data_IF_419029731229
#
_entry.id   IF_419029731229
#
_cell.length_a   1.000
_cell.length_b   1.000
_cell.length_c   1.000
_cell.angle_alpha   90.00
_cell.angle_beta   90.00
_cell.angle_gamma   90.00
#
_symmetry.space_group_name_H-M   'P 1'
#
loop_
_entity.id
_entity.type
_entity.pdbx_description
1 polymer ?
#
# COMPACT_ATOMS: atom_id res chain seq x y z
N UNK A 1 -31.66 24.98 38.90
CA UNK A 1 -30.09 25.42 38.07
C UNK A 1 -30.12 24.96 37.45
N UNK A 2 -30.32 24.62 36.03
CA UNK A 2 -30.28 23.71 35.02
C UNK A 2 -30.28 24.28 33.80
N UNK A 3 -28.72 24.95 33.73
CA UNK A 3 -28.08 25.56 32.68
C UNK A 3 -26.65 25.39 32.29
N UNK A 4 -26.27 24.26 32.00
CA UNK A 4 -24.99 23.70 30.98
C UNK A 4 -25.15 22.75 29.95
N UNK A 5 -26.84 22.67 29.18
CA UNK A 5 -26.43 21.72 28.15
C UNK A 5 -26.94 22.22 26.83
N UNK A 6 -26.72 23.81 27.15
CA UNK A 6 -26.95 24.18 25.85
C UNK A 6 -26.05 25.49 25.52
N UNK A 7 -24.97 24.61 24.55
CA UNK A 7 -24.17 25.71 24.02
C UNK A 7 -22.52 24.93 23.51
N UNK A 8 -23.07 24.03 22.05
CA UNK A 8 -21.84 23.45 21.54
C UNK A 8 -22.56 22.69 20.02
N UNK A 9 -23.47 23.65 20.01
CA UNK A 9 -23.43 23.35 18.32
C UNK A 9 -22.59 23.79 17.35
N UNK A 10 -21.79 22.99 17.59
CA UNK A 10 -21.01 23.20 16.75
C UNK A 10 -21.03 22.05 15.06
N UNK A 11 -21.30 23.37 14.20
CA UNK A 11 -22.08 22.55 12.61
C UNK A 11 -20.91 20.93 12.82
N UNK A 12 -21.72 19.89 12.76
CA UNK A 12 -20.79 18.53 12.45
C UNK A 12 -20.64 19.06 10.61
N UNK A 13 -19.43 19.46 10.44
CA UNK A 13 -19.03 18.99 9.28
C UNK A 13 -18.51 17.78 9.03
N UNK A 14 -19.31 17.04 8.00
CA UNK A 14 -19.42 15.63 7.80
C UNK A 14 -18.82 15.78 6.77
N UNK A 15 -17.02 15.51 7.62
CA UNK A 15 -15.84 15.53 6.54
C UNK A 15 -16.13 13.90 5.83
N UNK A 16 -15.95 13.95 4.35
CA UNK A 16 -16.48 12.34 4.38
C UNK A 16 -14.70 11.56 4.83
N UNK A 17 -15.37 10.49 4.80
CA UNK A 17 -14.16 9.37 5.64
C UNK A 17 -12.82 9.52 4.52
N UNK A 18 -11.99 9.31 5.17
CA UNK A 18 -10.42 9.22 4.44
C UNK A 18 -10.50 8.37 3.66
N UNK A 19 -11.14 6.73 4.07
CA UNK A 19 -11.49 5.59 3.03
C UNK A 19 -11.48 6.39 1.81
N UNK A 20 -12.85 7.04 1.43
CA UNK A 20 -13.18 7.44 0.25
C UNK A 20 -12.28 8.76 -0.94
N UNK A 21 -11.11 8.80 -0.03
CA UNK A 21 -10.04 10.14 -0.24
C UNK A 21 -8.68 9.54 -0.11
N UNK A 22 -8.39 8.07 -0.83
CA UNK A 22 -7.17 7.62 -0.65
C UNK A 22 -6.09 8.23 -1.17
N UNK A 23 -6.17 8.94 -2.08
CA UNK A 23 -5.49 9.33 -2.98
C UNK A 23 -4.69 10.79 -2.11
N UNK A 24 -5.59 11.60 -1.32
CA UNK A 24 -4.92 12.50 -0.43
C UNK A 24 -3.80 12.21 0.20
N UNK A 25 -4.28 10.63 0.83
CA UNK A 25 -3.33 10.02 1.79
C UNK A 25 -1.45 10.63 1.89
N UNK A 26 -0.94 10.37 0.90
CA UNK A 26 0.36 11.40 0.22
C UNK A 26 0.67 12.36 0.63
N UNK A 27 -0.20 13.70 0.68
CA UNK A 27 -0.59 14.97 0.67
C UNK A 27 -0.16 15.17 2.04
N UNK A 28 -1.78 14.43 2.77
CA UNK A 28 -1.88 14.95 4.43
C UNK A 28 -0.37 13.84 5.16
N UNK A 29 -0.07 12.80 4.63
CA UNK A 29 1.11 12.43 5.26
C UNK A 29 2.65 13.94 5.22
N UNK A 30 2.37 14.00 4.11
CA UNK A 30 3.56 15.21 4.38
C UNK A 30 3.46 16.37 4.93
N UNK A 31 2.06 17.14 5.10
CA UNK A 31 1.53 17.91 5.59
C UNK A 31 2.05 18.02 7.08
N UNK A 32 1.58 17.13 7.66
CA UNK A 32 1.78 16.07 9.11
C UNK A 32 3.25 16.33 9.93
N UNK A 33 4.15 15.64 8.48
CA UNK A 33 5.41 15.37 8.53
C UNK A 33 5.92 17.49 8.92
N UNK A 34 5.86 17.46 7.70
CA UNK A 34 6.69 19.09 7.87
C UNK A 34 6.05 19.65 9.26
N UNK A 35 5.06 19.59 9.88
CA UNK A 35 4.10 19.91 11.48
C UNK A 35 5.12 19.47 12.24
N UNK A 36 5.27 18.29 12.24
CA UNK A 36 5.52 17.44 13.44
C UNK A 36 7.06 17.55 13.23
N UNK A 37 8.19 17.67 12.11
CA UNK A 37 9.59 17.95 12.45
C UNK A 37 9.71 19.75 12.82
N UNK A 38 8.92 20.65 11.92
CA UNK A 38 8.97 21.60 13.50
C UNK A 38 9.01 21.51 14.26
N UNK A 39 8.11 20.84 14.84
CA UNK A 39 7.52 20.55 16.41
C UNK A 39 8.20 19.62 17.63
N UNK A 40 8.72 18.50 16.89
CA UNK A 40 9.72 17.92 17.15
C UNK A 40 11.50 17.46 17.25
N UNK A 41 11.77 19.11 16.40
CA UNK A 41 13.38 19.07 15.80
C UNK A 41 13.66 17.80 15.06
N UNK A 42 13.40 17.48 13.84
CA UNK A 42 13.31 15.97 13.84
C UNK A 42 13.42 16.18 12.21
N UNK A 43 13.99 15.58 11.49
CA UNK A 43 13.94 16.11 9.80
C UNK A 43 14.02 14.53 9.54
N UNK A 44 12.73 14.60 9.26
CA UNK A 44 12.17 12.93 8.74
C UNK A 44 11.99 13.73 7.44
N UNK A 45 12.68 13.20 6.06
CA UNK A 45 12.61 14.11 4.80
C UNK A 45 11.11 13.30 3.91
N UNK A 46 10.55 11.76 4.59
CA UNK A 46 9.52 11.32 4.12
C UNK A 46 9.22 10.39 4.33
N UNK A 47 8.57 9.12 4.08
CA UNK A 47 8.18 8.00 4.15
C UNK A 47 8.40 6.87 2.98
N UNK A 48 9.25 6.20 3.70
CA UNK A 48 9.81 4.81 2.53
C UNK A 48 8.43 4.38 1.81
N UNK A 49 8.55 3.70 0.43
CA UNK A 49 7.69 3.18 -0.45
C UNK A 49 6.72 2.23 0.19
N UNK A 50 7.41 1.24 1.41
CA UNK A 50 6.59 -0.24 1.85
C UNK A 50 5.81 1.04 2.59
N UNK A 51 6.26 1.52 3.33
CA UNK A 51 5.79 2.10 4.82
C UNK A 51 3.97 3.15 3.97
N UNK A 52 4.57 4.08 3.18
CA UNK A 52 3.14 4.53 2.43
C UNK A 52 2.47 3.39 1.76
N UNK A 53 2.85 2.34 1.41
CA UNK A 53 1.95 1.50 0.89
C UNK A 53 0.57 0.75 1.83
N UNK A 54 1.26 0.32 2.62
CA UNK A 54 0.81 0.27 4.09
C UNK A 54 -0.43 1.22 4.46
N UNK A 55 -0.12 2.80 4.48
CA UNK A 55 -0.75 3.67 4.78
C UNK A 55 -1.74 3.86 3.59
N UNK A 56 -1.83 3.71 2.62
CA UNK A 56 -3.00 3.90 1.72
C UNK A 56 -4.06 2.45 1.82
N UNK A 57 -3.48 1.50 1.42
CA UNK A 57 -4.37 0.14 2.09
C UNK A 57 -5.02 0.41 3.63
N UNK A 58 -4.93 1.13 4.51
CA UNK A 58 -5.17 1.13 5.50
C UNK A 58 -6.78 1.78 5.51
N UNK A 59 -7.70 1.21 6.19
CA UNK A 59 -9.55 1.55 5.77
C UNK A 59 -9.71 3.21 6.79
N UNK A 60 -8.53 3.36 7.29
CA UNK A 60 -8.83 4.34 8.49
C UNK A 60 -9.79 4.94 9.16
N UNK A 61 -10.95 3.91 10.05
CA UNK A 61 -11.89 3.75 10.59
C UNK A 61 -11.86 5.21 12.11
N UNK A 62 -10.94 5.83 11.98
CA UNK A 62 -10.59 7.06 12.62
C UNK A 62 -10.26 7.92 12.44
N UNK A 63 -10.73 8.02 10.76
CA UNK A 63 -10.55 9.13 9.64
C UNK A 63 -9.05 9.66 9.87
N UNK A 64 -8.69 10.83 9.59
CA UNK A 64 -7.55 11.96 9.54
C UNK A 64 -7.13 11.89 10.88
N UNK A 65 -7.95 11.91 12.07
CA UNK A 65 -7.09 12.09 13.20
C UNK A 65 -6.35 10.68 13.77
N UNK A 66 -7.02 9.21 13.39
CA UNK A 66 -6.28 8.43 13.48
C UNK A 66 -4.94 8.38 12.43
N UNK A 67 -4.73 8.94 11.09
CA UNK A 67 -3.79 8.90 9.87
C UNK A 67 -2.68 10.15 10.91
N UNK A 68 -2.90 11.44 11.86
CA UNK A 68 -2.09 12.07 12.20
C UNK A 68 -1.42 11.37 13.43
N UNK A 69 -2.40 10.94 14.29
CA UNK A 69 -1.80 10.25 15.47
C UNK A 69 -0.36 9.35 15.09
N UNK A 70 -0.79 8.62 14.27
CA UNK A 70 0.53 7.38 13.38
C UNK A 70 1.17 8.23 13.32
N UNK A 71 1.18 8.90 12.16
CA UNK A 71 2.06 9.60 11.45
C UNK A 71 3.05 10.63 12.67
N UNK A 72 2.71 11.10 13.53
CA UNK A 72 3.38 11.80 14.98
C UNK A 72 3.92 10.61 15.43
N UNK A 73 3.65 9.45 16.05
CA UNK A 73 4.29 8.30 16.50
C UNK A 73 5.81 7.55 15.65
N UNK A 74 5.21 7.75 14.84
CA UNK A 74 6.43 7.03 13.37
C UNK A 74 7.58 8.25 13.34
N UNK A 75 7.21 9.52 13.15
CA UNK A 75 8.02 10.42 13.18
C UNK A 75 8.99 10.80 14.63
N UNK A 76 8.35 10.17 15.92
CA UNK A 76 8.94 10.57 17.07
C UNK A 76 9.98 8.80 17.25
N UNK A 77 9.77 7.82 16.41
CA UNK A 77 9.97 6.38 16.41
C UNK A 77 11.08 6.85 15.57
N UNK A 78 10.72 7.23 14.25
CA UNK A 78 11.91 7.67 13.46
C UNK A 78 13.18 8.14 13.82
N UNK A 79 14.53 7.50 13.95
CA UNK A 79 15.46 8.23 14.44
C UNK A 79 16.24 8.54 13.02
N UNK A 80 15.97 8.52 11.29
CA UNK A 80 16.68 8.56 10.68
C UNK A 80 15.42 9.92 9.45
N UNK A 81 16.08 9.86 8.51
CA UNK A 81 15.61 10.43 7.41
C UNK A 81 14.02 10.34 6.95
N UNK A 82 13.53 8.95 6.70
CA UNK A 82 12.25 8.13 6.51
C UNK A 82 11.56 7.14 7.79
N UNK A 83 10.79 7.23 7.88
CA UNK A 83 9.37 6.41 8.09
C UNK A 83 9.79 5.39 7.40
N UNK A 84 9.91 3.75 7.87
CA UNK A 84 9.71 2.97 7.75
C UNK A 84 8.77 1.88 8.45
N UNK A 85 8.50 0.73 7.34
CA UNK A 85 7.03 0.17 8.23
C UNK A 85 7.19 -0.65 9.59
N UNK A 86 8.49 -0.71 10.08
CA UNK A 86 8.64 -0.92 11.32
C UNK A 86 8.73 0.01 12.32
N UNK A 87 8.22 1.44 11.80
CA UNK A 87 8.03 2.82 12.56
C UNK A 87 6.43 2.89 12.87
N UNK A 88 5.69 2.22 11.92
CA UNK A 88 4.06 2.43 11.67
C UNK A 88 3.51 0.75 12.76
N UNK A 89 2.63 1.41 14.04
CA UNK A 89 1.86 0.15 14.18
C UNK A 89 1.61 -1.17 13.46
N UNK A 90 2.17 -2.32 14.66
CA UNK A 90 1.89 -3.40 13.99
C UNK A 90 0.45 -3.72 13.77
N UNK A 91 -0.61 -3.29 14.58
CA UNK A 91 -1.62 -3.20 13.92
C UNK A 91 -2.43 -2.70 12.44
N UNK A 92 -1.70 -1.87 11.70
CA UNK A 92 -1.68 -1.31 10.72
C UNK A 92 -0.76 -2.05 10.02
N UNK A 93 0.26 -3.09 10.01
CA UNK A 93 0.88 -3.47 9.50
C UNK A 93 0.19 -4.91 9.04
N UNK A 94 -0.25 -5.12 10.03
CA UNK A 94 -1.54 -6.77 10.36
C UNK A 94 -2.41 -6.62 9.33
N UNK A 95 -3.25 -5.73 9.44
CA UNK A 95 -4.97 -5.40 8.34
C UNK A 95 -4.32 -4.63 7.24
N UNK A 96 -3.16 -4.61 6.67
CA UNK A 96 -2.62 -4.02 5.13
C UNK A 96 -2.41 -5.58 4.73
N UNK A 97 -1.53 -6.23 5.42
CA UNK A 97 -1.63 -7.86 4.97
C UNK A 97 -3.10 -8.45 4.45
N UNK A 98 -3.94 -8.12 5.54
CA UNK A 98 -4.89 -8.46 5.44
C UNK A 98 -6.26 -8.13 4.29
N UNK A 99 -5.62 -7.25 3.74
CA UNK A 99 -6.53 -6.34 2.28
C UNK A 99 -6.11 -6.92 0.82
N UNK A 100 -6.92 -7.24 0.29
CA UNK A 100 -6.53 -8.32 -0.86
C UNK A 100 -5.79 -7.67 -1.90
N UNK A 101 -4.96 -8.35 -2.23
CA UNK A 101 -3.55 -7.76 -3.19
C UNK A 101 -4.01 -7.07 -4.64
N UNK A 102 -4.27 -5.39 -4.54
CA UNK A 102 -3.75 -4.74 -5.38
C UNK A 102 -2.99 -4.99 -5.90
N UNK A 103 -3.49 -4.83 -7.86
CA UNK A 103 -2.09 -5.07 -8.92
C UNK A 103 -2.14 -3.37 -9.96
N UNK A 104 -0.91 -2.65 -9.76
CA UNK A 104 -1.07 -1.58 -10.48
C UNK A 104 -0.65 -2.01 -11.77
N UNK A 105 -1.00 -1.47 -12.80
CA UNK A 105 -0.56 -1.64 -13.97
C UNK A 105 0.51 -0.46 -14.45
N UNK A 106 1.67 -0.02 -15.02
CA UNK A 106 1.72 1.30 -15.34
C UNK A 106 0.94 1.28 -17.10
N UNK A 107 0.91 2.86 -17.41
CA UNK A 107 0.50 2.65 -18.61
C UNK A 107 2.18 2.38 -19.82
N UNK A 108 2.03 1.26 -20.64
CA UNK A 108 3.23 1.11 -21.24
C UNK A 108 3.57 -0.40 -20.97
N UNK A 109 3.03 -1.15 -19.97
CA UNK A 109 2.89 -2.24 -19.45
C UNK A 109 2.37 -3.45 -20.64
N UNK A 110 3.34 -4.06 -21.34
CA UNK A 110 2.68 -5.03 -22.32
C UNK A 110 1.74 -5.70 -21.69
N UNK A 111 0.50 -6.16 -22.86
CA UNK A 111 -0.43 -7.24 -22.27
C UNK A 111 0.06 -8.43 -21.61
N UNK A 112 1.25 -9.11 -22.16
CA UNK A 112 1.60 -10.51 -21.53
C UNK A 112 2.34 -10.37 -20.19
N UNK A 113 3.02 -8.96 -19.95
CA UNK A 113 3.67 -8.97 -18.53
C UNK A 113 2.57 -8.60 -17.86
N UNK A 114 1.30 -7.70 -17.64
CA UNK A 114 0.43 -7.34 -17.03
C UNK A 114 -0.21 -8.96 -16.93
N UNK A 115 -0.44 -9.62 -17.55
CA UNK A 115 -1.09 -10.84 -17.46
C UNK A 115 -0.35 -11.34 -16.60
N UNK A 116 0.90 -11.80 -16.64
CA UNK A 116 1.85 -12.86 -15.59
C UNK A 116 2.09 -11.70 -14.35
N UNK A 117 2.20 -11.03 -14.11
CA UNK A 117 1.83 -10.44 -12.28
C UNK A 117 0.20 -10.71 -11.97
N UNK A 118 -0.80 -10.50 -12.98
CA UNK A 118 -2.23 -11.27 -12.81
C UNK A 118 -2.19 -12.28 -12.20
N UNK A 119 -1.83 -13.49 -13.14
CA UNK A 119 -1.80 -14.98 -12.56
C UNK A 119 -0.78 -15.19 -11.42
N UNK A 120 0.07 -14.35 -11.58
CA UNK A 120 1.39 -14.68 -9.90
C UNK A 120 0.58 -14.30 -8.59
N UNK A 121 -0.37 -12.73 -8.61
CA UNK A 121 -1.00 -12.38 -7.28
C UNK A 121 -2.08 -13.10 -7.04
N UNK A 122 -2.93 -14.08 -8.47
CA UNK A 122 -4.04 -14.56 -8.38
C UNK A 122 -3.56 -16.07 -7.64
N UNK A 123 -2.16 -16.54 -7.93
CA UNK A 123 -1.92 -17.54 -7.50
C UNK A 123 -1.63 -17.31 -5.45
N UNK A 124 -0.94 -16.68 -5.62
CA UNK A 124 -0.87 -16.21 -4.11
C UNK A 124 -1.90 -16.28 -3.33
N UNK A 125 -3.00 -15.22 -3.72
CA UNK A 125 -4.34 -14.85 -2.86
C UNK A 125 -4.83 -16.32 -2.99
N UNK A 126 -4.34 -17.61 -3.58
CA UNK A 126 -5.39 -18.67 -3.62
C UNK A 126 -4.15 -19.51 -3.01
N UNK A 127 -3.24 -19.05 -2.41
CA UNK A 127 -2.51 -20.09 -1.50
C UNK A 127 -1.63 -21.30 -2.57
N UNK A 128 -1.15 -20.92 -3.30
CA UNK A 128 -0.69 -21.55 -5.05
C UNK A 128 -1.68 -22.83 -5.52
N UNK A 129 -2.96 -22.58 -5.36
CA UNK A 129 -3.85 -23.57 -5.63
C UNK A 129 -4.14 -23.33 -7.33
N UNK A 130 -3.71 -24.12 -8.14
CA UNK A 130 -4.20 -23.83 -9.60
C UNK A 130 -5.13 -23.88 -9.99
N UNK A 131 -5.90 -24.31 -9.48
CA UNK A 131 -7.29 -25.01 -9.43
C UNK A 131 -8.67 -23.54 -9.13
N UNK A 132 -8.03 -23.30 -7.76
CA UNK A 132 -8.58 -22.19 -7.21
C UNK A 132 -8.39 -20.87 -8.34
N UNK A 133 -7.30 -20.31 -8.53
CA UNK A 133 -6.37 -19.34 -9.56
C UNK A 133 -7.18 -19.69 -10.30
N UNK A 134 -7.28 -20.82 -11.97
CA UNK A 134 -7.96 -20.97 -12.73
C UNK A 134 -9.49 -20.63 -12.55
N UNK A 135 -10.22 -20.79 -11.86
CA UNK A 135 -11.48 -20.14 -11.57
C UNK A 135 -11.70 -18.88 -11.22
N UNK A 136 -11.12 -18.10 -10.24
CA UNK A 136 -10.99 -16.71 -10.08
C UNK A 136 -10.83 -15.60 -11.61
N UNK A 137 -9.79 -16.83 -11.68
CA UNK A 137 -9.40 -15.93 -13.45
C UNK A 137 -10.62 -16.26 -14.13
N UNK A 138 -11.30 -16.96 -14.10
CA UNK A 138 -12.11 -16.97 -15.51
C UNK A 138 -11.73 -17.75 -16.50
N UNK A 139 -10.42 -18.87 -16.41
CA UNK A 139 -9.71 -19.31 -17.50
C UNK A 139 -10.29 -20.89 -16.92
N UNK A 140 -9.79 -21.66 -17.90
CA UNK A 140 -9.36 -23.30 -17.70
C UNK A 140 -7.90 -23.51 -17.01
N UNK A 141 -7.88 -24.62 -16.61
CA UNK A 141 -6.90 -25.39 -16.24
C UNK A 141 -5.72 -25.69 -16.77
N UNK A 142 -6.03 -25.80 -18.14
CA UNK A 142 -5.10 -26.06 -18.90
C UNK A 142 -4.64 -24.58 -19.73
N UNK A 143 -5.44 -23.82 -19.54
CA UNK A 143 -5.44 -22.06 -20.20
C UNK A 143 -4.03 -21.73 -19.24
N UNK A 144 -4.50 -21.84 -17.63
CA UNK A 144 -3.40 -21.88 -16.56
C UNK A 144 -2.36 -21.77 -16.97
N UNK A 145 -1.80 -23.24 -16.89
CA UNK A 145 -1.01 -24.35 -17.33
C UNK A 145 -0.03 -24.16 -18.25
N UNK A 146 -0.68 -23.30 -19.36
CA UNK A 146 0.19 -22.95 -20.41
C UNK A 146 0.42 -21.53 -20.47
N UNK A 147 -0.11 -20.76 -19.74
CA UNK A 147 0.37 -19.47 -19.22
C UNK A 147 2.03 -20.01 -18.38
N UNK A 148 1.48 -20.47 -17.41
CA UNK A 148 2.60 -20.57 -16.10
C UNK A 148 4.08 -21.37 -16.80
N UNK A 149 3.60 -22.28 -18.12
CA UNK A 149 4.47 -22.85 -18.75
C UNK A 149 5.19 -21.88 -19.13
N UNK A 150 4.50 -21.24 -20.25
CA UNK A 150 5.27 -19.80 -20.80
C UNK A 150 6.35 -18.79 -19.97
N UNK A 151 5.69 -18.83 -19.04
CA UNK A 151 6.34 -17.76 -17.84
C UNK A 151 7.62 -18.41 -17.31
N UNK A 152 8.08 -19.56 -17.44
CA UNK A 152 9.12 -20.35 -16.90
C UNK A 152 9.94 -20.86 -17.68
N UNK A 153 9.58 -20.64 -18.96
CA UNK A 153 10.76 -20.56 -20.50
C UNK A 153 11.02 -19.11 -20.42
N UNK A 154 10.86 -18.23 -20.24
CA UNK A 154 11.57 -16.76 -20.46
C UNK A 154 12.26 -16.62 -19.03
N UNK A 155 12.35 -16.90 -18.15
CA UNK A 155 13.19 -16.56 -16.71
C UNK A 155 14.58 -17.62 -17.19
N UNK A 156 14.21 -18.48 -18.21
CA UNK A 156 15.56 -19.00 -18.41
C UNK A 156 16.89 -18.06 -19.55
N UNK A 157 16.18 -17.47 -19.47
CA UNK A 157 17.21 -16.90 -20.85
C UNK A 157 17.55 -15.22 -20.83
N UNK A 158 18.12 -15.10 -19.54
CA UNK A 158 18.58 -13.65 -20.08
C UNK A 158 20.34 -13.87 -18.64
N UNK A 159 21.49 -14.82 -19.58
CA UNK A 159 22.84 -14.42 -18.71
C UNK A 159 22.82 -13.31 -20.15
N UNK A 160 23.66 -12.32 -19.50
CA UNK A 160 24.49 -11.30 -20.02
C UNK A 160 25.50 -11.50 -20.72
N UNK A 161 25.88 -12.25 -22.32
CA UNK A 161 27.42 -12.06 -22.74
C UNK A 161 27.59 -10.53 -22.24
N UNK A 162 28.49 -10.77 -21.45
CA UNK A 162 29.63 -9.70 -21.87
C UNK A 162 30.84 -10.05 -22.73
N UNK A 163 30.33 -9.83 -23.70
CA UNK A 163 31.21 -9.57 -25.02
C UNK A 163 32.72 -8.56 -24.66
N UNK A 164 33.49 -10.14 -24.77
CA UNK A 164 35.07 -9.75 -24.93
C UNK A 164 35.07 -9.05 -26.65
N UNK A 165 35.73 -8.02 -26.50
CA UNK A 165 36.09 -6.84 -27.52
C UNK A 165 37.07 -5.48 -27.30
N UNK A 166 38.11 -5.40 -26.62
CA UNK A 166 38.99 -4.51 -27.28
C UNK A 166 40.07 -4.57 -26.74
#
# INVERSE_FOLDING_TARGET
REDLFYRLNVFALELPPLRERRDDIPLLVQTFLNEFNKTNAKAVRGVDQEAMYILERYPWPGNIRELRNVIERATILAGGEFIEAKHLPTTLVAKAEQAPPTLTIDAGTTVDEAERRLITLTLEHCGNNKTRAAEVLGISLKTLHNKLNRVKQETGVRRPETGSGT
#
